data_IF_113413904264
#
_entry.id   IF_113413904264
#
_cell.length_a   1.000
_cell.length_b   1.000
_cell.length_c   1.000
_cell.angle_alpha   90.00
_cell.angle_beta   90.00
_cell.angle_gamma   90.00
#
_symmetry.space_group_name_H-M   'P 1'
#
loop_
_entity.id
_entity.type
_entity.pdbx_description
1 polymer ?
#
# COMPACT_ATOMS: atom_id res chain seq x y z
N UNK A 1 2.69 -25.41 -17.85
CA UNK A 1 2.23 -24.28 -17.35
C UNK A 1 3.04 -24.26 -15.37
N UNK A 2 3.42 -23.19 -14.93
CA UNK A 2 3.87 -23.83 -13.08
C UNK A 2 2.51 -22.05 -13.04
N UNK A 3 1.90 -22.25 -11.75
CA UNK A 3 1.17 -21.25 -11.20
C UNK A 3 1.86 -20.85 -9.95
N UNK A 4 1.83 -20.15 -9.99
CA UNK A 4 3.18 -20.02 -8.62
C UNK A 4 2.19 -18.57 -8.04
N UNK A 5 1.84 -18.77 -6.84
CA UNK A 5 0.81 -17.98 -6.03
C UNK A 5 1.58 -17.51 -4.40
N UNK A 6 1.18 -16.16 -4.21
CA UNK A 6 1.71 -15.98 -3.08
C UNK A 6 0.64 -15.05 -1.88
N UNK A 7 1.01 -15.81 -0.83
CA UNK A 7 0.08 -15.64 0.28
C UNK A 7 0.22 -15.06 1.12
N UNK A 8 0.03 -13.76 1.41
CA UNK A 8 0.57 -12.62 3.04
C UNK A 8 -0.16 -13.10 4.23
N UNK A 9 0.59 -13.53 5.18
CA UNK A 9 -0.31 -13.52 6.33
C UNK A 9 0.43 -12.80 7.62
N UNK A 10 -0.61 -12.73 8.48
CA UNK A 10 0.38 -12.49 9.69
C UNK A 10 0.65 -13.42 10.72
N UNK A 11 0.21 -14.94 10.25
CA UNK A 11 0.51 -16.13 10.79
C UNK A 11 0.54 -17.04 10.34
N UNK A 12 2.04 -17.27 9.47
CA UNK A 12 2.19 -18.51 8.67
C UNK A 12 1.82 -19.98 8.93
N UNK A 13 2.03 -20.00 10.27
CA UNK A 13 2.31 -21.13 11.15
C UNK A 13 0.63 -21.99 10.57
N UNK A 14 -0.28 -21.40 10.83
CA UNK A 14 -1.90 -21.49 10.59
C UNK A 14 -1.93 -21.73 9.55
N UNK A 15 -1.75 -21.42 8.25
CA UNK A 15 -1.91 -21.86 7.00
C UNK A 15 -0.92 -23.12 6.74
N UNK A 16 0.29 -23.11 6.83
CA UNK A 16 1.15 -24.33 6.99
C UNK A 16 0.66 -25.06 7.60
N UNK A 17 -0.03 -25.57 9.00
CA UNK A 17 -0.49 -26.22 9.78
C UNK A 17 0.37 -27.63 10.38
N UNK A 18 0.39 -28.50 10.58
CA UNK A 18 1.30 -29.56 10.78
C UNK A 18 1.62 -30.30 10.07
N UNK A 19 3.13 -30.16 10.23
CA UNK A 19 3.68 -30.94 8.86
C UNK A 19 3.51 -30.48 7.63
N UNK A 20 2.83 -29.60 6.96
CA UNK A 20 2.97 -28.68 6.24
C UNK A 20 1.28 -29.24 5.01
N UNK A 21 0.57 -30.00 6.01
CA UNK A 21 -0.85 -30.50 5.32
C UNK A 21 -1.72 -29.65 5.15
N UNK A 22 -1.96 -28.15 5.61
CA UNK A 22 -2.35 -27.04 5.25
C UNK A 22 -2.20 -26.69 4.04
N UNK A 23 -1.49 -26.69 3.60
CA UNK A 23 -0.25 -26.17 2.33
C UNK A 23 -0.95 -26.97 1.35
N UNK A 24 -0.69 -28.75 1.28
CA UNK A 24 -1.10 -30.06 1.10
C UNK A 24 -2.37 -29.73 0.33
N UNK A 25 -2.98 -29.45 1.40
CA UNK A 25 -4.80 -29.13 1.18
C UNK A 25 -5.54 -27.93 0.58
N UNK A 26 -4.86 -27.00 0.58
CA UNK A 26 -4.78 -25.63 -0.32
C UNK A 26 -4.27 -25.84 -1.70
N UNK A 27 -3.49 -26.49 -1.86
CA UNK A 27 -2.89 -27.00 -3.28
C UNK A 27 -3.69 -27.35 -3.77
N UNK A 28 -4.15 -28.73 -3.36
CA UNK A 28 -5.05 -29.82 -4.09
C UNK A 28 -6.23 -29.31 -4.18
N UNK A 29 -7.19 -28.34 -3.31
CA UNK A 29 -8.11 -27.36 -3.51
C UNK A 29 -8.03 -26.63 -4.79
N UNK A 30 -6.95 -25.72 -4.17
CA UNK A 30 -6.91 -25.04 -6.26
C UNK A 30 -6.90 -25.57 -7.01
N UNK A 31 -6.37 -26.83 -7.05
CA UNK A 31 -6.03 -27.79 -8.30
C UNK A 31 -6.75 -28.72 -8.94
N UNK A 32 -7.95 -28.44 -7.97
CA UNK A 32 -9.20 -29.16 -8.36
C UNK A 32 -10.62 -28.41 -8.49
N UNK A 33 -10.19 -26.85 -8.29
CA UNK A 33 -11.10 -26.01 -8.96
C UNK A 33 -10.66 -25.31 -10.33
N UNK A 34 -9.21 -25.45 -10.60
CA UNK A 34 -8.34 -24.81 -12.20
C UNK A 34 -9.19 -26.37 -12.95
N UNK A 35 -9.29 -27.49 -12.85
CA UNK A 35 -9.68 -28.84 -13.62
C UNK A 35 -8.69 -29.20 -13.97
N UNK A 36 -7.46 -28.35 -14.10
CA UNK A 36 -6.15 -29.24 -15.27
C UNK A 36 -4.84 -29.35 -14.10
N UNK A 37 -4.73 -30.90 -14.23
CA UNK A 37 -4.56 -32.11 -13.66
C UNK A 37 -2.57 -31.53 -14.29
N UNK A 38 -2.30 -31.00 -15.16
CA UNK A 38 -1.35 -31.16 -15.77
C UNK A 38 -1.00 -29.38 -15.02
N UNK A 39 -1.05 -28.58 -14.83
CA UNK A 39 -0.82 -27.45 -14.12
C UNK A 39 -0.14 -27.76 -12.54
N UNK A 40 1.37 -27.18 -12.14
CA UNK A 40 1.84 -27.30 -11.11
C UNK A 40 1.57 -26.05 -10.68
N UNK A 41 0.66 -25.90 -9.31
CA UNK A 41 0.48 -24.98 -8.34
C UNK A 41 1.48 -25.35 -7.33
N UNK A 42 2.17 -23.76 -6.89
CA UNK A 42 3.16 -23.42 -6.18
C UNK A 42 2.60 -22.63 -5.23
N UNK A 43 2.30 -22.83 -4.13
CA UNK A 43 1.90 -21.66 -3.02
C UNK A 43 3.39 -21.11 -2.08
N UNK A 44 3.56 -19.47 -2.23
CA UNK A 44 4.58 -19.20 -1.30
C UNK A 44 3.89 -18.50 0.06
N UNK A 45 4.35 -19.21 1.17
CA UNK A 45 3.76 -18.41 2.17
C UNK A 45 4.36 -16.97 2.99
N UNK A 46 4.20 -16.45 2.35
CA UNK A 46 4.83 -14.80 2.90
C UNK A 46 4.23 -13.82 4.45
N UNK A 47 5.42 -14.14 5.63
CA UNK A 47 5.01 -13.24 6.34
C UNK A 47 4.81 -11.83 6.52
N UNK A 48 4.08 -11.12 7.07
CA UNK A 48 3.36 -10.02 7.15
C UNK A 48 4.55 -9.34 8.45
N UNK A 49 5.63 -8.46 8.43
CA UNK A 49 6.61 -8.25 9.71
C UNK A 49 5.89 -7.31 10.46
N UNK A 50 5.11 -6.12 9.43
CA UNK A 50 4.08 -5.25 10.55
C UNK A 50 2.88 -5.57 10.34
N UNK A 51 2.13 -6.69 10.97
CA UNK A 51 0.81 -6.74 11.05
C UNK A 51 -0.25 -5.85 11.70
N UNK A 52 -0.20 -4.87 12.61
CA UNK A 52 -0.58 -4.04 12.76
C UNK A 52 -0.69 -2.23 12.17
N UNK A 53 0.62 -2.48 11.15
CA UNK A 53 0.59 -1.68 10.09
C UNK A 53 0.02 -2.27 8.87
N UNK A 54 -0.35 -3.02 8.58
CA UNK A 54 -0.84 -3.52 7.55
C UNK A 54 -3.13 -2.80 7.33
N UNK A 55 -3.04 -2.09 6.31
CA UNK A 55 -4.28 -1.51 6.25
C UNK A 55 -5.67 -2.87 6.00
N UNK A 56 -4.95 -3.94 5.49
CA UNK A 56 -6.15 -5.24 5.23
C UNK A 56 -6.67 -5.72 6.39
N UNK A 57 -4.86 -5.93 7.37
CA UNK A 57 -5.37 -6.79 8.39
C UNK A 57 -6.08 -6.12 9.33
N UNK A 58 -5.65 -4.53 9.49
CA UNK A 58 -6.37 -3.39 10.63
C UNK A 58 -8.62 -3.76 9.53
N UNK A 59 -8.41 -3.32 8.80
CA UNK A 59 -10.42 -3.60 8.26
C UNK A 59 -10.25 -5.13 8.71
N UNK A 60 -9.60 -5.76 8.70
CA UNK A 60 -10.63 -6.76 8.90
C UNK A 60 -10.55 -7.59 10.27
N UNK A 61 -9.71 -6.68 10.93
CA UNK A 61 -9.35 -7.17 12.57
C UNK A 61 -10.65 -5.95 13.16
N UNK A 62 -11.39 -4.70 12.70
CA UNK A 62 -12.52 -4.11 12.87
C UNK A 62 -13.70 -4.57 12.28
N UNK A 63 -13.46 -5.15 10.99
CA UNK A 63 -14.86 -6.00 10.80
C UNK A 63 -15.08 -7.25 11.47
N UNK A 64 -13.99 -7.70 12.05
CA UNK A 64 -14.40 -8.61 13.45
C UNK A 64 -15.14 -8.74 14.72
N UNK A 65 -14.60 -7.65 14.88
CA UNK A 65 -15.12 -6.59 16.04
C UNK A 65 -16.21 -6.06 16.02
N UNK A 66 -16.91 -5.40 14.64
CA UNK A 66 -18.36 -5.11 14.75
C UNK A 66 -19.07 -6.05 14.33
N UNK A 67 -18.37 -7.10 14.43
CA UNK A 67 -19.30 -8.38 13.98
C UNK A 67 -19.69 -9.29 15.18
N UNK A 68 -18.50 -8.73 16.10
CA UNK A 68 -18.82 -9.49 17.52
C UNK A 68 -19.67 -8.38 18.44
N UNK A 69 -20.18 -7.56 17.70
CA UNK A 69 -21.33 -6.39 17.90
C UNK A 69 -20.64 -5.75 19.39
N UNK A 70 -19.20 -4.82 19.11
CA UNK A 70 -18.11 -4.14 19.66
C UNK A 70 -19.14 -2.49 19.36
N UNK A 71 -18.95 -1.90 20.72
CA UNK A 71 -19.28 -0.57 19.95
C UNK A 71 -17.95 -0.08 18.97
N UNK A 72 -18.68 0.64 18.05
CA UNK A 72 -17.73 0.90 16.61
C UNK A 72 -16.71 1.78 16.94
N UNK A 73 -17.39 2.83 18.04
CA UNK A 73 -16.25 3.62 18.49
C UNK A 73 -15.57 3.15 19.33
N UNK A 74 -15.30 2.07 20.10
CA UNK A 74 -14.61 1.34 20.90
C UNK A 74 -13.41 0.45 19.76
N UNK A 75 -14.06 0.33 19.27
CA UNK A 75 -13.40 -0.67 18.26
C UNK A 75 -12.37 0.50 17.24
N UNK A 76 -12.87 1.31 16.67
CA UNK A 76 -12.18 2.16 15.89
C UNK A 76 -10.65 2.98 16.79
N UNK A 77 -11.15 3.10 17.86
CA UNK A 77 -10.09 4.21 19.04
C UNK A 77 -8.83 2.83 19.34
N UNK A 78 -9.62 1.25 19.60
CA UNK A 78 -8.62 0.19 19.59
C UNK A 78 -7.68 0.32 18.46
N UNK A 79 -8.19 0.01 17.57
CA UNK A 79 -7.29 -0.23 15.93
C UNK A 79 -6.56 1.09 15.61
N UNK A 80 -6.76 2.33 16.10
CA UNK A 80 -5.98 3.46 16.05
C UNK A 80 -4.19 3.33 17.17
N UNK A 81 -5.22 2.68 18.74
CA UNK A 81 -3.70 2.53 19.51
C UNK A 81 -3.15 1.50 18.76
N UNK A 82 -3.45 0.08 17.97
CA UNK A 82 -2.55 -0.27 17.79
C UNK A 82 -1.51 0.29 16.56
N UNK A 83 -1.91 0.70 15.37
CA UNK A 83 -1.30 1.11 14.13
C UNK A 83 -0.40 2.22 15.04
N UNK A 84 -0.70 2.98 16.11
CA UNK A 84 0.65 4.01 16.81
C UNK A 84 1.61 2.96 17.26
N UNK A 85 0.96 1.74 18.09
CA UNK A 85 2.29 1.44 18.75
C UNK A 85 2.97 0.27 17.54
N UNK A 86 2.62 -0.11 16.57
CA UNK A 86 3.27 -0.22 15.09
C UNK A 86 4.57 0.60 14.71
N UNK A 87 3.86 2.08 14.87
CA UNK A 87 4.78 2.97 14.26
C UNK A 87 4.65 3.94 13.38
N UNK A 88 3.03 3.77 13.17
CA UNK A 88 2.29 4.40 11.64
C UNK A 88 2.54 5.69 11.99
N UNK A 89 3.04 6.37 11.05
CA UNK A 89 2.63 7.52 10.58
C UNK A 89 1.71 8.32 10.57
N UNK A 90 0.46 7.97 9.89
CA UNK A 90 -1.06 8.49 10.16
C UNK A 90 -1.87 7.38 9.90
N UNK A 91 -3.28 7.37 10.15
CA UNK A 91 -4.18 6.49 9.95
C UNK A 91 -5.80 7.60 10.32
N UNK A 92 -6.54 6.83 8.90
CA UNK A 92 -7.62 7.14 8.95
C UNK A 92 -8.32 6.21 8.81
N UNK A 93 -9.49 6.42 9.22
CA UNK A 93 -10.66 4.80 9.90
C UNK A 93 -12.04 5.80 9.13
N UNK A 94 -12.37 5.02 8.04
CA UNK A 94 -14.11 5.69 7.57
C UNK A 94 -15.08 4.24 8.26
N UNK A 95 -15.95 4.03 8.55
CA UNK A 95 -16.96 3.40 8.86
C UNK A 95 -18.13 3.97 8.68
N UNK A 96 -19.31 3.30 7.64
CA UNK A 96 -20.68 3.28 7.11
C UNK A 96 -21.14 2.57 7.20
N UNK A 97 -22.88 3.16 7.48
CA UNK A 97 -23.75 2.13 8.03
C UNK A 97 -24.67 2.66 8.51
N UNK A 98 -25.19 1.07 9.15
CA UNK A 98 -26.43 1.35 10.61
C UNK A 98 -25.41 1.22 12.21
N UNK A 99 -24.72 2.05 12.41
CA UNK A 99 -23.80 2.61 13.14
C UNK A 99 -24.73 2.29 14.59
N UNK A 100 -24.02 0.73 15.15
CA UNK A 100 -24.87 0.26 16.52
C UNK A 100 -26.44 0.35 16.39
N UNK A 101 -26.92 -0.33 15.19
CA UNK A 101 -28.21 -0.86 14.82
C UNK A 101 -28.94 0.54 14.76
N UNK A 102 -28.60 1.97 14.36
CA UNK A 102 -29.44 2.82 13.75
C UNK A 102 -30.00 2.65 12.79
N UNK A 103 -31.67 3.28 12.99
CA UNK A 103 -31.81 3.24 11.95
C UNK A 103 -31.92 3.86 10.59
N UNK A 104 -30.73 5.14 10.60
CA UNK A 104 -30.65 5.88 9.57
C UNK A 104 -29.12 5.37 9.54
N UNK A 105 -28.70 5.51 8.12
CA UNK A 105 -27.63 4.78 7.75
C UNK A 105 -26.44 6.11 7.65
N UNK A 106 -25.24 6.29 8.80
CA UNK A 106 -24.44 7.48 8.69
C UNK A 106 -23.12 7.00 8.73
N UNK A 107 -22.48 8.01 7.86
CA UNK A 107 -20.84 7.67 7.78
C UNK A 107 -19.71 8.53 8.63
N UNK A 108 -18.75 7.73 9.60
CA UNK A 108 -18.16 8.28 10.57
C UNK A 108 -16.95 8.00 10.40
N UNK A 109 -15.89 9.05 10.32
CA UNK A 109 -14.54 8.77 10.27
C UNK A 109 -13.71 9.23 11.12
N UNK A 110 -12.63 8.64 11.60
CA UNK A 110 -11.87 9.63 12.59
C UNK A 110 -10.64 9.23 11.67
N UNK A 111 -9.68 10.33 11.96
CA UNK A 111 -8.15 10.45 11.75
C UNK A 111 -7.12 10.65 12.81
N UNK A 112 -6.10 10.18 12.77
CA UNK A 112 -5.16 10.35 14.17
C UNK A 112 -3.58 10.33 13.10
N UNK A 113 -2.55 11.66 13.17
CA UNK A 113 -1.25 11.96 12.16
C UNK A 113 -1.76 12.59 11.38
N UNK A 114 -0.74 12.52 10.38
CA UNK A 114 -0.65 12.87 8.95
C UNK A 114 -1.02 11.91 8.00
N UNK A 115 -2.32 12.25 7.11
CA UNK A 115 -2.37 10.95 5.81
C UNK A 115 -2.45 12.18 4.37
N UNK A 116 -1.21 12.28 4.04
CA UNK A 116 -1.38 13.43 2.94
C UNK A 116 -2.33 12.42 1.61
N UNK A 117 -3.45 12.47 1.35
CA UNK A 117 -3.88 11.76 0.15
C UNK A 117 -3.91 12.40 -0.83
N UNK A 118 -2.89 13.59 -1.26
CA UNK A 118 -2.90 14.66 -2.41
C UNK A 118 -1.32 14.63 -2.92
N UNK A 119 -0.34 13.75 -1.92
CA UNK A 119 1.32 13.60 -2.48
C UNK A 119 1.35 12.43 -3.09
N UNK A 120 1.74 12.82 -4.33
CA UNK A 120 2.18 11.11 -4.77
C UNK A 120 3.50 10.48 -4.19
N UNK A 121 4.23 10.84 -3.81
CA UNK A 121 5.36 10.43 -3.16
C UNK A 121 5.52 10.04 -1.73
N UNK A 122 4.33 10.35 -1.21
CA UNK A 122 3.40 9.35 0.18
C UNK A 122 3.01 7.91 -0.10
N UNK A 123 3.67 7.12 0.94
CA UNK A 123 3.53 5.46 0.38
C UNK A 123 1.81 5.57 1.53
N UNK A 124 0.77 5.40 0.84
CA UNK A 124 -0.36 4.78 1.64
C UNK A 124 -0.92 4.02 1.55
N UNK A 125 -0.96 2.81 2.45
CA UNK A 125 -1.81 1.59 2.21
C UNK A 125 -3.29 2.07 1.79
N UNK A 126 -4.21 0.88 1.54
CA UNK A 126 -5.53 1.25 1.55
C UNK A 126 -6.11 0.35 1.31
N UNK A 127 -6.91 -0.31 2.46
CA UNK A 127 -8.36 -1.20 2.27
C UNK A 127 -9.35 -0.99 2.93
N UNK A 128 -10.42 -1.81 2.03
CA UNK A 128 -11.65 -2.00 2.19
C UNK A 128 -12.18 -3.29 2.50
N UNK A 129 -13.28 -3.05 3.31
CA UNK A 129 -13.92 -4.56 4.24
C UNK A 129 -15.13 -4.34 4.28
N UNK A 130 -15.70 -5.41 4.35
CA UNK A 130 -17.37 -5.23 5.17
C UNK A 130 -17.68 -6.12 6.19
N UNK A 131 -18.20 -5.82 6.87
CA UNK A 131 -18.38 -6.63 8.33
C UNK A 131 -20.47 -6.63 8.29
N UNK A 132 -20.55 -7.89 8.62
CA UNK A 132 -21.93 -8.29 8.16
C UNK A 132 -22.60 -8.49 9.69
N UNK A 133 -23.50 -7.45 9.67
CA UNK A 133 -23.92 -7.18 11.18
C UNK A 133 -25.70 -7.72 10.80
N UNK A 134 -26.11 -7.94 12.09
CA UNK A 134 -27.62 -8.35 12.50
C UNK A 134 -28.54 -7.38 11.46
N UNK A 135 -28.07 -6.01 11.95
CA UNK A 135 -28.92 -4.86 11.11
C UNK A 135 -28.40 -4.71 9.50
N UNK A 136 -27.70 -5.18 9.29
CA UNK A 136 -27.06 -4.94 7.32
C UNK A 136 -25.63 -5.14 7.20
N UNK A 137 -25.30 -5.14 6.04
CA UNK A 137 -23.88 -4.24 6.03
C UNK A 137 -23.05 -2.99 6.45
N UNK A 138 -21.71 -2.94 6.94
CA UNK A 138 -21.38 -2.22 7.44
C UNK A 138 -19.80 -2.12 6.42
N UNK A 139 -19.88 -1.25 5.53
CA UNK A 139 -18.39 -0.70 5.29
C UNK A 139 -17.50 0.31 5.61
N UNK A 140 -16.49 -0.72 5.83
CA UNK A 140 -14.98 -0.35 6.55
C UNK A 140 -13.90 0.36 5.01
N UNK A 141 -13.60 1.55 5.91
CA UNK A 141 -12.43 1.75 4.87
C UNK A 141 -10.93 2.75 5.67
N UNK A 142 -9.97 1.57 5.50
CA UNK A 142 -8.84 1.95 6.37
C UNK A 142 -7.34 2.89 5.25
N UNK A 143 -7.52 3.76 5.88
CA UNK A 143 -5.79 4.37 5.56
C UNK A 143 -4.51 4.60 6.23
N UNK A 144 -3.45 3.99 5.35
CA UNK A 144 -2.29 3.99 6.04
C UNK A 144 -1.04 4.76 5.83
N UNK A 145 -0.77 5.41 6.61
CA UNK A 145 0.24 6.56 5.95
C UNK A 145 1.53 5.78 6.53
N UNK A 146 2.19 4.75 5.89
CA UNK A 146 3.79 4.27 5.94
C UNK A 146 5.34 5.41 6.14
N UNK A 147 4.98 6.24 5.65
CA UNK A 147 6.06 7.04 5.23
C UNK A 147 6.02 8.37 3.70
N UNK A 148 6.92 8.63 3.34
CA UNK A 148 7.55 9.66 1.65
C UNK A 148 8.28 8.46 1.49
N UNK A 149 8.09 8.23 -0.09
CA UNK A 149 8.64 7.71 -0.85
C UNK A 149 9.85 8.54 -1.59
N UNK A 150 10.82 8.92 -0.90
CA UNK A 150 12.03 9.79 -1.58
C UNK A 150 12.58 8.63 -2.86
N UNK A 151 12.71 9.46 -4.06
CA UNK A 151 13.86 9.17 -5.21
C UNK A 151 14.82 8.57 -4.25
N UNK A 152 15.57 7.71 -4.46
CA UNK A 152 16.70 7.73 -4.30
C UNK A 152 17.55 8.31 -5.38
N UNK A 153 18.46 9.58 -5.00
CA UNK A 153 19.60 10.16 -6.07
C UNK A 153 20.01 8.90 -6.64
N UNK A 154 19.91 9.39 -8.04
CA UNK A 154 20.31 8.18 -9.02
C UNK A 154 21.92 8.50 -8.28
N UNK A 155 22.49 7.72 -7.93
CA UNK A 155 24.08 7.41 -7.39
C UNK A 155 24.51 7.78 -8.68
N UNK A 156 24.74 9.27 -9.30
CA UNK A 156 25.68 9.66 -9.97
C UNK A 156 26.80 9.03 -10.44
N UNK A 157 26.90 7.83 -10.97
CA UNK A 157 27.76 6.79 -11.43
C UNK A 157 28.76 7.94 -11.78
N UNK A 158 30.21 8.42 -11.09
CA UNK A 158 31.24 9.37 -11.73
C UNK A 158 31.52 8.93 -12.92
N UNK A 159 31.04 9.72 -13.75
CA UNK A 159 30.98 9.22 -15.24
C UNK A 159 32.77 9.25 -15.12
N UNK A 160 33.44 8.35 -15.16
CA UNK A 160 34.53 7.87 -15.50
C UNK A 160 35.11 9.23 -16.87
N UNK A 161 36.47 9.87 -16.33
CA UNK A 161 36.73 10.57 -17.39
C UNK A 161 36.12 10.53 -18.95
N UNK A 162 35.75 12.17 -18.83
CA UNK A 162 35.27 12.71 -20.12
C UNK A 162 37.03 12.40 -21.31
N UNK A 163 36.19 12.11 -22.54
CA UNK A 163 37.33 11.98 -23.66
C UNK A 163 37.70 13.12 -23.35
N UNK A 164 39.12 13.45 -23.49
CA UNK A 164 39.67 15.12 -23.35
C UNK A 164 38.98 15.31 -24.64
N UNK A 165 38.31 16.34 -24.84
CA UNK A 165 37.57 17.23 -25.92
C UNK A 165 38.56 18.03 -26.99
N UNK A 166 39.45 17.32 -27.99
CA UNK A 166 39.99 18.01 -28.63
C UNK A 166 39.53 19.71 -28.89
N UNK A 167 40.79 20.64 -28.31
CA UNK A 167 40.79 22.19 -28.59
C UNK A 167 39.54 22.40 -30.40
N UNK A 168 38.20 22.69 -29.96
CA UNK A 168 38.02 23.36 -30.68
C UNK A 168 38.58 24.85 -31.08
N UNK A 169 38.73 25.27 -32.22
CA UNK A 169 39.42 25.83 -32.94
C UNK A 169 38.61 26.77 -32.71
N UNK A 170 38.82 27.92 -32.11
CA UNK A 170 37.78 29.25 -32.24
C UNK A 170 37.84 29.76 -33.37
N UNK A 171 36.57 30.54 -33.90
CA UNK A 171 35.87 30.95 -34.84
C UNK A 171 35.98 32.25 -34.00
N UNK A 172 36.90 32.86 -34.57
CA UNK A 172 36.49 34.68 -34.47
C UNK A 172 35.95 34.98 -35.62
N UNK A 173 34.64 35.76 -34.91
CA UNK A 173 33.97 36.53 -35.80
C UNK A 173 34.15 38.16 -35.47
N UNK A 174 34.47 38.63 -36.37
CA UNK A 174 35.34 39.82 -37.04
C UNK A 174 33.56 40.15 -37.50
N UNK A 175 33.74 41.74 -36.31
CA UNK A 175 32.20 42.71 -36.58
C UNK A 175 32.75 43.62 -37.68
N UNK A 176 32.18 42.95 -38.50
CA UNK A 176 31.90 44.23 -39.69
C UNK A 176 30.85 45.43 -38.99
N UNK A 177 31.85 46.18 -38.78
CA UNK A 177 31.12 47.86 -38.32
C UNK A 177 30.66 48.23 -39.52
N UNK A 178 29.27 48.24 -39.74
CA UNK A 178 28.58 49.22 -41.42
C UNK A 178 29.37 50.69 -40.67
N UNK A 179 29.63 51.23 -41.77
CA UNK A 179 29.98 52.77 -41.82
C UNK A 179 28.30 53.91 -41.73
N UNK A 180 28.27 54.31 -40.74
CA UNK A 180 27.24 55.47 -40.75
C UNK A 180 27.50 56.66 -41.76
N UNK A 181 26.27 56.18 -42.81
CA UNK A 181 26.17 57.51 -43.64
C UNK A 181 25.56 58.56 -42.83
N UNK A 182 26.28 60.02 -42.82
CA UNK A 182 26.22 60.91 -42.17
C UNK A 182 25.06 61.57 -43.26
N UNK A 183 24.01 61.75 -43.80
CA UNK A 183 23.39 62.58 -44.47
C UNK A 183 23.44 64.46 -43.77
N UNK A 184 24.01 64.75 -44.61
CA UNK A 184 23.76 66.41 -44.69
C UNK A 184 22.52 66.95 -44.80
#
# INVERSE_FOLDING_TARGET
MCIRDRLKTARPGVIVGRQGSGIEELRSGIQKTIGDRTRQVRINVVEVERVDADAFLLAEYIAQQLEKRVAFRRTIRMALQRAQRAGVLGLKIQVGGRLNGAEIARTEWTREGRVPLHTLRAEIDYATREANTTYGVLGIKVWVFKGEVLPKEEQTIPVGASPKRKASRTVSYTHLTLPTILLV
#
